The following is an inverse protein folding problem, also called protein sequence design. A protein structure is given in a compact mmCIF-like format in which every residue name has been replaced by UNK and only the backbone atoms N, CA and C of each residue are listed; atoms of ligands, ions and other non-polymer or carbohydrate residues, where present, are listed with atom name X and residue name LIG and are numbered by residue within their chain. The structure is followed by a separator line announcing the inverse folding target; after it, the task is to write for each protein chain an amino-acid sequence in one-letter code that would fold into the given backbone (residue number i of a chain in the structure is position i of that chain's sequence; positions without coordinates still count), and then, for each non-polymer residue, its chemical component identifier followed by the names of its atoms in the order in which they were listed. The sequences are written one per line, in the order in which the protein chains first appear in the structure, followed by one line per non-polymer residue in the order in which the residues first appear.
data_IF_686485829837
#
_entry.id   IF_686485829837
#
_cell.length_a   1.000
_cell.length_b   1.000
_cell.length_c   1.000
_cell.angle_alpha   90.00
_cell.angle_beta   90.00
_cell.angle_gamma   90.00
#
_symmetry.space_group_name_H-M   'P 1'
#
loop_
_entity.id
_entity.type
_entity.pdbx_description
1 polymer ?
#
# COMPACT_ATOMS: atom_id res chain seq x y z
N UNK A 1 -34.23 -28.21 20.65
CA UNK A 1 -33.28 -28.41 19.62
C UNK A 1 -33.07 -26.55 18.99
N UNK A 2 -32.93 -25.87 19.25
CA UNK A 2 -32.95 -24.22 18.95
C UNK A 2 -31.48 -24.28 18.73
N UNK A 3 -30.83 -24.85 19.39
CA UNK A 3 -28.87 -24.53 19.16
C UNK A 3 -28.11 -24.70 17.73
N UNK A 4 -28.60 -25.74 17.20
CA UNK A 4 -28.10 -25.92 15.46
C UNK A 4 -28.63 -25.20 14.64
N UNK A 5 -29.52 -24.64 14.70
CA UNK A 5 -30.17 -23.82 13.32
C UNK A 5 -29.36 -22.18 13.31
N UNK A 6 -28.73 -21.75 14.21
CA UNK A 6 -27.90 -20.53 14.20
C UNK A 6 -26.71 -20.78 13.59
N UNK A 7 -25.97 -22.02 13.19
CA UNK A 7 -24.28 -21.95 12.75
C UNK A 7 -24.48 -22.16 11.47
N UNK A 8 -25.23 -23.06 10.49
CA UNK A 8 -25.86 -23.06 9.41
C UNK A 8 -25.48 -22.20 8.35
N UNK A 9 -26.15 -21.20 8.88
CA UNK A 9 -26.55 -19.71 8.04
C UNK A 9 -24.75 -19.13 8.24
N UNK A 10 -24.11 -19.04 9.70
CA UNK A 10 -22.99 -18.56 9.43
C UNK A 10 -21.91 -19.59 8.47
N UNK A 11 -21.80 -20.23 8.71
CA UNK A 11 -21.32 -21.59 8.06
C UNK A 11 -21.29 -21.40 6.76
N UNK A 12 -22.58 -21.25 6.04
CA UNK A 12 -23.10 -21.39 4.51
C UNK A 12 -22.44 -19.59 4.27
N UNK A 13 -22.87 -18.83 4.86
CA UNK A 13 -22.15 -16.96 4.80
C UNK A 13 -20.99 -16.99 4.81
N UNK A 14 -19.73 -17.85 5.30
CA UNK A 14 -18.30 -18.13 5.46
C UNK A 14 -17.86 -18.42 4.28
N UNK A 15 -18.70 -19.63 3.61
CA UNK A 15 -18.21 -20.35 2.63
C UNK A 15 -18.38 -19.40 1.46
N UNK A 16 -19.58 -18.82 0.94
CA UNK A 16 -19.44 -17.55 0.28
C UNK A 16 -18.52 -16.98 -0.07
N UNK A 17 -18.23 -16.26 1.63
CA UNK A 17 -16.63 -15.40 1.41
C UNK A 17 -15.50 -16.25 0.97
N UNK A 18 -15.31 -17.14 1.25
CA UNK A 18 -14.05 -18.06 0.80
C UNK A 18 -14.37 -18.17 -0.74
N UNK A 19 -15.34 -18.24 -0.98
CA UNK A 19 -15.51 -18.29 -2.56
C UNK A 19 -15.51 -17.20 -3.22
N UNK A 20 -15.89 -15.99 -3.03
CA UNK A 20 -15.59 -14.95 -3.36
C UNK A 20 -14.14 -14.25 -3.33
N UNK A 21 -13.37 -14.95 -2.11
CA UNK A 21 -11.88 -14.56 -1.88
C UNK A 21 -11.19 -15.00 -3.17
N UNK A 22 -11.40 -16.90 -3.31
CA UNK A 22 -10.68 -17.45 -4.35
C UNK A 22 -10.96 -16.75 -5.53
N UNK A 23 -12.06 -16.67 -6.23
CA UNK A 23 -12.87 -16.12 -7.32
C UNK A 23 -11.42 -14.42 -7.36
N UNK A 24 -11.51 -13.97 -6.58
CA UNK A 24 -10.80 -12.26 -6.70
C UNK A 24 -9.41 -12.98 -6.43
N UNK A 25 -8.58 -13.95 -5.71
CA UNK A 25 -7.19 -14.03 -6.36
C UNK A 25 -7.47 -14.69 -8.13
N UNK A 26 -8.05 -15.62 -8.47
CA UNK A 26 -7.96 -16.37 -9.63
C UNK A 26 -7.84 -15.23 -10.77
N UNK A 27 -8.65 -14.42 -10.98
CA UNK A 27 -8.75 -13.01 -11.64
C UNK A 27 -7.56 -12.53 -11.42
N UNK A 28 -7.46 -12.09 -10.14
CA UNK A 28 -5.87 -10.59 -9.74
C UNK A 28 -5.39 -11.71 -9.55
N UNK A 29 -4.19 -12.42 -9.49
CA UNK A 29 -2.90 -13.22 -9.44
C UNK A 29 -1.85 -12.02 -8.57
N UNK A 30 -1.58 -10.85 -8.82
CA UNK A 30 -1.45 -9.94 -8.62
C UNK A 30 -1.31 -9.46 -6.80
N UNK A 31 -2.39 -9.90 -6.50
CA UNK A 31 -2.76 -9.91 -4.68
C UNK A 31 -2.21 -11.15 -4.01
N UNK A 32 -1.64 -10.95 -3.39
CA UNK A 32 -1.37 -12.38 -2.48
C UNK A 32 -2.35 -12.53 -1.36
N UNK A 33 -2.18 -14.10 -1.45
CA UNK A 33 -3.48 -14.34 -0.20
C UNK A 33 -3.94 -13.69 0.70
N UNK A 34 -2.70 -12.68 1.66
CA UNK A 34 -3.39 -11.60 2.51
C UNK A 34 -3.41 -10.39 1.64
N UNK A 35 -3.97 -10.30 0.82
CA UNK A 35 -3.64 -8.77 0.02
C UNK A 35 -3.00 -8.02 -0.35
N UNK A 36 -1.20 -8.43 0.15
CA UNK A 36 -0.26 -7.75 -0.03
C UNK A 36 -0.06 -7.72 -1.08
N UNK A 37 0.31 -6.63 -1.96
CA UNK A 37 1.40 -6.47 -2.62
C UNK A 37 2.61 -6.20 -3.17
N UNK A 38 3.64 -7.01 -3.56
CA UNK A 38 5.07 -6.67 -3.57
C UNK A 38 5.44 -5.11 -3.25
N UNK A 39 6.34 -4.67 -2.23
CA UNK A 39 6.26 -3.25 -1.60
C UNK A 39 6.45 -1.90 -2.66
N UNK A 40 7.10 -2.60 -3.54
CA UNK A 40 7.20 -1.58 -5.27
C UNK A 40 6.08 -1.38 -5.75
N UNK A 41 4.88 -1.91 -5.73
CA UNK A 41 3.60 -1.92 -6.86
C UNK A 41 2.74 -1.02 -5.81
N UNK A 42 2.70 0.45 -6.38
CA UNK A 42 1.42 1.02 -6.24
C UNK A 42 0.50 0.57 -7.02
N UNK A 43 -0.99 0.15 -6.69
CA UNK A 43 -2.31 -0.68 -7.12
C UNK A 43 -2.56 0.38 -7.96
N UNK A 44 -2.51 2.08 -8.39
CA UNK A 44 -2.72 2.98 -8.86
C UNK A 44 -1.49 2.95 -10.33
N UNK A 45 -0.79 2.33 -10.59
CA UNK A 45 0.24 1.88 -11.56
C UNK A 45 0.42 0.86 -12.41
N UNK A 46 -0.68 -0.38 -11.79
CA UNK A 46 -0.73 -1.33 -12.36
C UNK A 46 -0.96 -1.68 -13.85
N UNK A 47 -1.33 -0.80 -13.93
CA UNK A 47 -2.55 -1.32 -15.54
C UNK A 47 -1.69 -0.15 -16.58
N UNK A 48 -0.68 0.24 -16.10
CA UNK A 48 -0.38 1.49 -17.45
C UNK A 48 -1.57 2.41 -17.86
N UNK A 49 -2.18 3.24 -17.16
CA UNK A 49 -3.23 3.62 -17.06
C UNK A 49 -4.66 3.34 -18.19
N UNK A 50 -4.64 1.74 -18.02
CA UNK A 50 -5.85 1.12 -18.55
C UNK A 50 -6.39 1.41 -17.54
N UNK A 51 -7.40 2.05 -17.53
CA UNK A 51 -9.34 2.65 -17.07
C UNK A 51 -10.33 1.52 -17.30
N UNK A 52 -10.60 0.66 -18.06
CA UNK A 52 -10.91 -0.72 -17.88
C UNK A 52 -10.74 -1.79 -16.86
N UNK A 53 -9.80 -1.75 -16.89
CA UNK A 53 -8.85 -2.80 -16.07
C UNK A 53 -8.92 -2.23 -14.71
N UNK A 54 -8.82 -0.89 -14.53
CA UNK A 54 -8.93 -0.57 -12.90
C UNK A 54 -10.75 -0.54 -12.80
N UNK A 55 -11.77 -0.40 -13.78
CA UNK A 55 -13.14 0.11 -13.20
C UNK A 55 -13.32 -1.67 -12.96
N UNK A 56 -12.59 -2.57 -13.83
CA UNK A 56 -13.61 -3.94 -13.77
C UNK A 56 -12.56 -4.42 -11.97
N UNK A 57 -11.29 -3.86 -11.79
CA UNK A 57 -10.84 -4.07 -10.20
C UNK A 57 -11.49 -3.65 -9.14
N UNK A 58 -12.34 -2.62 -9.51
CA UNK A 58 -13.02 -1.70 -8.72
C UNK A 58 -14.54 -2.42 -8.41
N UNK A 59 -14.99 -3.10 -9.12
CA UNK A 59 -16.00 -3.81 -9.33
C UNK A 59 -15.85 -5.12 -8.21
N UNK A 60 -14.43 -5.57 -8.71
CA UNK A 60 -14.23 -7.00 -7.67
C UNK A 60 -13.78 -6.39 -6.39
N UNK A 61 -13.23 -5.88 -6.23
CA UNK A 61 -13.03 -5.18 -4.87
C UNK A 61 -13.98 -4.63 -3.87
N UNK A 62 -15.33 -4.70 -4.44
CA UNK A 62 -16.60 -3.69 -4.08
C UNK A 62 -17.24 -5.50 -3.75
N UNK A 63 -17.06 -6.55 -4.67
CA UNK A 63 -17.79 -7.38 -4.55
C UNK A 63 -17.26 -8.63 -3.47
N UNK A 64 -15.74 -8.19 -2.84
CA UNK A 64 -15.17 -8.56 -1.94
C UNK A 64 -15.68 -8.35 -0.78
N UNK A 65 -15.57 -6.82 -0.16
CA UNK A 65 -15.68 -6.29 0.52
C UNK A 65 -17.22 -6.44 0.70
N UNK A 66 -18.64 -6.83 0.04
CA UNK A 66 -19.39 -6.77 -0.05
C UNK A 66 -19.84 -8.24 0.75
N UNK A 67 -18.96 -9.01 0.17
CA UNK A 67 -19.11 -10.54 0.79
C UNK A 67 -18.38 -10.79 2.75
N UNK A 68 -17.72 -9.25 2.77
CA UNK A 68 -17.21 -9.81 3.78
C UNK A 68 -18.41 -8.99 4.69
N UNK A 69 -19.02 -8.05 4.85
CA UNK A 69 -19.85 -7.07 5.21
C UNK A 69 -21.49 -7.78 5.67
N UNK A 70 -21.58 -8.97 4.55
CA UNK A 70 -23.10 -9.58 4.43
C UNK A 70 -22.55 -10.87 5.64
N UNK A 71 -21.27 -10.79 5.93
CA UNK A 71 -20.88 -12.45 7.29
C UNK A 71 -21.09 -11.41 7.97
N UNK A 72 -20.15 -9.99 8.49
CA UNK A 72 -20.31 -9.35 9.56
C UNK A 72 -21.52 -9.29 10.03
N UNK A 73 -22.68 -8.74 9.16
CA UNK A 73 -23.79 -8.80 9.45
C UNK A 73 -24.56 -10.04 10.17
N UNK A 74 -24.44 -11.06 9.60
CA UNK A 74 -24.85 -12.36 9.78
C UNK A 74 -24.07 -12.71 11.35
N UNK A 75 -23.30 -12.74 11.48
CA UNK A 75 -22.28 -13.00 12.71
C UNK A 75 -23.12 -12.26 14.02
N UNK A 76 -22.69 -10.50 13.92
CA UNK A 76 -23.35 -9.27 15.11
C UNK A 76 -25.08 -9.97 15.04
N UNK A 77 -25.77 -10.11 14.16
CA UNK A 77 -27.16 -10.68 14.42
C UNK A 77 -27.55 -12.25 15.37
N UNK A 78 -26.64 -12.71 14.78
CA UNK A 78 -26.52 -14.59 15.09
C UNK A 78 -26.32 -14.20 17.33
N UNK A 79 -25.26 -13.35 17.37
CA UNK A 79 -24.68 -13.06 18.74
C UNK A 79 -25.71 -12.44 19.86
N UNK A 80 -26.37 -11.31 18.83
CA UNK A 80 -27.92 -10.62 19.67
C UNK A 80 -28.59 -11.49 20.03
N UNK A 81 -28.98 -11.78 18.87
CA UNK A 81 -30.18 -12.87 19.07
C UNK A 81 -29.91 -14.53 20.41
N UNK A 82 -28.60 -14.98 19.85
CA UNK A 82 -28.26 -16.02 21.10
C UNK A 82 -27.79 -15.29 22.55
N UNK A 83 -27.95 -13.74 23.06
CA UNK A 83 -27.88 -13.29 23.83
C UNK A 83 -26.06 -14.21 24.26
N UNK A 84 -25.26 -14.47 23.43
CA UNK A 84 -24.27 -14.77 23.31
C UNK A 84 -22.65 -13.44 24.14
N UNK A 85 -22.40 -13.83 24.75
CA UNK A 85 -20.84 -13.24 25.32
C UNK A 85 -19.94 -13.01 24.37
N UNK A 86 -18.90 -12.10 24.18
CA UNK A 86 -18.15 -11.89 23.43
C UNK A 86 -16.55 -13.02 24.22
N UNK A 87 -17.04 -13.12 25.30
CA UNK A 87 -16.01 -13.63 26.15
C UNK A 87 -16.50 -15.71 26.72
N UNK A 88 -16.93 -15.99 26.19
CA UNK A 88 -17.52 -17.04 26.24
C UNK A 88 -17.04 -17.71 24.46
N UNK A 89 -16.98 -19.36 25.40
CA UNK A 89 -16.46 -20.41 23.61
C UNK A 89 -17.04 -19.91 22.93
N UNK A 90 -18.13 -20.51 22.95
CA UNK A 90 -19.50 -20.05 21.99
C UNK A 90 -20.13 -18.99 21.27
N UNK A 91 -19.71 -17.33 21.83
CA UNK A 91 -19.06 -16.28 21.43
C UNK A 91 -18.21 -15.98 20.56
N UNK A 92 -17.15 -16.41 20.92
CA UNK A 92 -15.64 -16.48 20.59
C UNK A 92 -15.28 -17.21 19.22
N UNK A 93 -16.33 -18.53 19.23
CA UNK A 93 -16.33 -18.94 17.92
C UNK A 93 -17.25 -18.20 16.89
N UNK A 94 -18.33 -17.22 16.97
CA UNK A 94 -18.81 -16.64 15.93
C UNK A 94 -17.93 -15.72 15.69
N UNK A 95 -17.48 -14.97 17.06
CA UNK A 95 -16.42 -13.64 16.20
C UNK A 95 -15.23 -14.21 15.64
N UNK A 96 -14.29 -15.31 15.52
CA UNK A 96 -13.14 -15.63 15.48
C UNK A 96 -13.37 -15.28 13.94
N UNK A 97 -14.03 -15.50 12.95
CA UNK A 97 -13.91 -15.46 11.53
C UNK A 97 -13.53 -13.54 11.25
N UNK A 98 -13.81 -12.35 11.90
CA UNK A 98 -14.01 -11.14 11.77
C UNK A 98 -12.56 -10.93 12.02
N UNK A 99 -11.82 -11.87 12.56
CA UNK A 99 -10.22 -11.28 12.61
C UNK A 99 -10.03 -11.03 11.45
N UNK A 100 -10.04 -12.10 10.29
CA UNK A 100 -9.59 -11.96 9.12
C UNK A 100 -10.50 -11.03 8.38
N UNK A 101 -11.67 -11.00 8.60
CA UNK A 101 -12.71 -10.11 7.79
C UNK A 101 -12.22 -8.26 8.71
N UNK A 102 -11.94 -7.95 9.34
CA UNK A 102 -11.05 -6.86 9.81
C UNK A 102 -9.78 -6.78 9.06
N UNK A 103 -8.75 -7.51 8.89
CA UNK A 103 -8.12 -7.35 8.14
C UNK A 103 -8.11 -7.20 6.55
N UNK A 104 -8.56 -8.64 5.94
CA UNK A 104 -8.96 -8.20 4.26
C UNK A 104 -9.50 -6.66 4.27
N UNK A 105 -10.71 -6.43 5.13
CA UNK A 105 -11.51 -5.11 4.76
C UNK A 105 -10.92 -3.37 5.01
N UNK A 106 -9.95 -3.68 6.25
CA UNK A 106 -8.86 -2.48 5.96
C UNK A 106 -8.06 -2.60 4.51
N UNK A 107 -7.82 -3.46 3.67
CA UNK A 107 -7.19 -3.38 2.63
C UNK A 107 -7.38 -2.82 1.50
N UNK A 108 -8.58 -3.54 1.38
CA UNK A 108 -9.73 -3.80 0.30
C UNK A 108 -10.59 -2.11 0.36
N UNK A 109 -10.69 -1.49 1.55
CA UNK A 109 -11.59 -0.11 1.85
C UNK A 109 -9.73 0.92 1.13
N UNK A 110 -8.76 0.74 1.90
CA UNK A 110 -7.43 1.29 0.95
C UNK A 110 -7.28 1.09 -0.63
N UNK A 111 -7.22 0.11 -0.94
CA UNK A 111 -7.63 -0.28 -2.59
C UNK A 111 -8.64 0.62 -3.21
N UNK A 112 -9.94 0.16 -2.93
CA UNK A 112 -11.00 0.76 -3.66
C UNK A 112 -10.31 2.40 -3.23
N UNK A 113 -10.50 2.92 -3.06
CA UNK A 113 -9.94 4.63 -2.52
C UNK A 113 -9.65 5.18 -3.26
N UNK A 114 -7.76 4.25 -3.67
CA UNK A 114 -6.80 4.45 -4.62
C UNK A 114 -7.72 4.12 -5.84
N UNK A 115 -8.04 3.58 -6.18
CA UNK A 115 -8.29 2.79 -7.70
C UNK A 115 -9.69 3.77 -8.09
N UNK A 116 -10.11 3.97 -7.16
CA UNK A 116 -11.35 5.38 -7.33
C UNK A 116 -11.12 6.14 -7.96
N UNK A 117 -9.70 7.40 -6.84
CA UNK A 117 -9.27 8.09 -7.07
C UNK A 117 -8.55 8.13 -8.31
N UNK A 118 -7.83 7.02 -8.88
CA UNK A 118 -7.16 6.79 -9.96
C UNK A 118 -8.21 6.71 -11.12
N UNK A 119 -9.60 6.50 -11.28
CA UNK A 119 -10.58 6.15 -12.45
C UNK A 119 -11.15 7.95 -12.43
N UNK A 120 -10.89 8.90 -11.29
CA UNK A 120 -11.83 9.98 -11.70
C UNK A 120 -10.71 10.83 -12.23
N UNK A 121 -8.93 10.40 -12.59
CA UNK A 121 -8.53 11.10 -13.35
C UNK A 121 -8.51 11.00 -15.00
N UNK A 122 -9.05 9.90 -15.30
CA UNK A 122 -9.85 9.80 -16.95
C UNK A 122 -10.58 9.39 -17.37
N UNK A 123 -12.14 9.47 -16.28
CA UNK A 123 -13.95 8.97 -16.66
C UNK A 123 -14.21 10.14 -15.91
N UNK A 124 -15.57 10.25 -16.35
CA UNK A 124 -16.12 11.51 -16.07
C UNK A 124 -17.13 10.99 -14.65
N UNK A 125 -17.34 12.20 -14.24
CA UNK A 125 -18.31 12.10 -12.77
C UNK A 125 -19.46 11.12 -13.04
N UNK A 126 -20.04 11.40 -14.06
CA UNK A 126 -21.48 10.91 -14.23
C UNK A 126 -21.26 9.21 -14.65
N UNK A 127 -20.23 8.55 -15.19
CA UNK A 127 -19.65 7.05 -15.15
C UNK A 127 -19.50 6.53 -13.74
N UNK A 128 -18.73 7.26 -13.13
CA UNK A 128 -18.35 6.92 -11.94
C UNK A 128 -19.72 6.92 -10.62
N UNK A 129 -20.35 7.56 -10.76
CA UNK A 129 -21.90 7.62 -9.93
C UNK A 129 -22.36 6.73 -9.01
N UNK A 130 -22.10 5.37 -9.63
CA UNK A 130 -22.80 4.21 -9.03
C UNK A 130 -21.55 3.44 -7.76
N UNK A 131 -20.16 3.87 -8.29
CA UNK A 131 -19.16 3.30 -7.88
C UNK A 131 -19.22 4.37 -6.37
N UNK A 132 -19.23 5.52 -6.83
CA UNK A 132 -19.45 6.89 -5.72
C UNK A 132 -19.97 6.10 -4.27
N UNK A 133 -21.69 6.14 -5.05
CA UNK A 133 -22.98 5.33 -4.41
C UNK A 133 -22.31 4.29 -3.54
N UNK A 134 -22.27 3.13 -4.34
CA UNK A 134 -21.33 2.09 -3.25
C UNK A 134 -20.30 1.92 -2.43
N UNK A 135 -19.15 2.45 -2.47
CA UNK A 135 -18.37 3.39 -1.54
C UNK A 135 -19.31 3.58 -0.57
N UNK A 136 -20.02 4.85 -0.45
CA UNK A 136 -20.68 5.35 0.31
C UNK A 136 -21.43 4.31 1.19
N UNK A 137 -22.02 3.17 0.81
CA UNK A 137 -22.77 2.44 1.60
C UNK A 137 -22.23 1.50 2.61
N UNK A 138 -21.05 1.14 1.61
CA UNK A 138 -20.24 0.55 2.24
C UNK A 138 -18.96 0.70 3.09
N UNK A 139 -19.01 2.08 3.23
CA UNK A 139 -18.29 2.72 4.20
C UNK A 139 -18.82 2.99 5.47
N UNK A 140 -20.46 3.04 5.39
CA UNK A 140 -20.97 3.83 6.40
C UNK A 140 -21.31 2.49 7.32
N UNK A 141 -21.43 1.25 6.47
CA UNK A 141 -21.29 -0.51 7.05
C UNK A 141 -20.10 -0.78 7.89
N UNK A 142 -19.28 -0.62 7.28
CA UNK A 142 -17.72 -1.02 7.52
C UNK A 142 -17.43 -0.12 8.63
N UNK A 143 -17.51 1.18 8.81
CA UNK A 143 -17.59 2.34 10.05
C UNK A 143 -18.64 1.66 11.42
N UNK A 144 -19.75 1.17 10.74
CA UNK A 144 -20.27 0.40 12.07
C UNK A 144 -19.95 -1.24 12.54
N UNK A 145 -18.98 -1.38 11.54
CA UNK A 145 -18.30 -2.90 11.75
C UNK A 145 -17.24 -2.57 12.74
N UNK A 146 -16.56 -1.63 12.30
CA UNK A 146 -15.12 -1.09 13.26
C UNK A 146 -15.55 -0.85 14.53
N UNK A 147 -16.84 0.25 14.23
CA UNK A 147 -16.76 0.62 15.72
C UNK A 147 -18.01 -0.55 16.39
N UNK A 148 -18.66 -1.53 16.32
CA UNK A 148 -18.99 -2.73 17.27
C UNK A 148 -17.94 -3.02 17.57
N UNK A 149 -17.15 -3.46 16.80
CA UNK A 149 -16.01 -4.80 16.81
C UNK A 149 -15.00 -3.97 18.06
N UNK A 150 -14.76 -2.66 17.78
CA UNK A 150 -14.02 -1.97 18.91
C UNK A 150 -14.41 -1.87 20.47
N UNK A 151 -15.89 -2.33 20.51
CA UNK A 151 -16.44 -2.04 21.73
C UNK A 151 -16.26 -3.97 22.66
N UNK A 152 -16.03 -4.73 21.57
CA UNK A 152 -15.76 -5.79 21.91
C UNK A 152 -14.12 -6.54 23.08
N UNK A 153 -14.71 -6.95 24.06
CA UNK A 153 -13.18 -7.42 24.60
C UNK A 153 -12.06 -8.10 24.01
N UNK A 154 -13.15 -8.99 23.49
CA UNK A 154 -12.63 -10.17 22.41
C UNK A 154 -11.26 -9.84 21.66
N UNK A 155 -11.55 -8.56 20.92
CA UNK A 155 -10.65 -8.28 20.21
C UNK A 155 -9.29 -7.28 20.79
N UNK A 156 -10.00 -6.57 21.52
CA UNK A 156 -8.95 -5.81 21.96
C UNK A 156 -7.49 -6.51 22.55
N UNK A 157 -7.00 -7.56 22.63
CA UNK A 157 -6.13 -8.05 22.86
C UNK A 157 -5.52 -9.23 21.52
N UNK A 158 -6.46 -8.86 20.65
CA UNK A 158 -6.18 -10.08 18.92
C UNK A 158 -5.34 -8.95 18.50
N UNK A 159 -6.22 -7.75 17.66
CA UNK A 159 -6.38 -7.47 16.98
C UNK A 159 -6.22 -5.84 17.22
N UNK A 160 -5.41 -4.98 16.63
CA UNK A 160 -5.86 -3.26 17.12
C UNK A 160 -6.70 -3.03 15.28
N UNK A 161 -8.24 -2.82 15.95
CA UNK A 161 -8.86 -2.64 14.78
C UNK A 161 -8.64 -0.73 14.20
N UNK A 162 -8.73 -1.01 13.09
CA UNK A 162 -8.50 0.19 12.27
C UNK A 162 -9.40 1.33 12.52
N UNK A 163 -9.36 2.53 12.35
CA UNK A 163 -10.15 4.18 12.85
C UNK A 163 -10.12 4.49 11.23
N UNK A 164 -11.47 4.48 11.06
CA UNK A 164 -11.79 5.15 9.64
C UNK A 164 -11.85 6.32 9.81
N UNK A 165 -11.69 7.45 8.94
CA UNK A 165 -12.32 8.91 8.89
C UNK A 165 -13.63 9.09 9.28
N UNK A 166 -14.25 10.61 9.56
CA UNK A 166 -15.56 10.73 9.64
C UNK A 166 -16.02 11.04 8.45
N UNK A 167 -16.11 11.45 7.59
CA UNK A 167 -16.42 11.46 6.52
C UNK A 167 -15.95 10.01 5.23
N UNK A 168 -16.55 9.88 4.08
CA UNK A 168 -15.96 9.22 3.29
C UNK A 168 -14.99 10.51 2.43
N UNK A 169 -14.11 9.83 1.92
CA UNK A 169 -12.95 10.39 0.64
C UNK A 169 -13.59 11.23 -0.39
N UNK A 170 -13.58 12.88 -0.73
CA UNK A 170 -13.96 13.47 -1.56
C UNK A 170 -13.57 13.28 -2.80
N UNK A 171 -13.78 12.81 -4.08
CA UNK A 171 -13.02 12.38 -5.07
C UNK A 171 -12.58 13.52 -6.08
N UNK A 172 -13.90 14.13 -5.76
CA UNK A 172 -13.53 16.03 -6.93
C UNK A 172 -12.61 16.68 -6.25
N UNK A 173 -11.50 16.05 -5.27
CA UNK A 173 -10.40 17.30 -4.74
C UNK A 173 -9.37 16.31 -4.56
N UNK A 174 -8.51 16.93 -5.31
CA UNK A 174 -7.33 15.84 -5.30
C UNK A 174 -6.51 16.23 -4.21
N UNK A 175 -6.11 17.36 -3.30
CA UNK A 175 -5.73 17.42 -2.28
C UNK A 175 -6.32 16.36 -1.32
N UNK A 176 -7.37 16.18 -1.24
CA UNK A 176 -8.17 14.90 -0.20
C UNK A 176 -7.43 13.15 -0.38
N UNK A 177 -6.61 13.66 -1.71
CA UNK A 177 -6.09 11.94 -1.97
C UNK A 177 -4.51 12.61 -1.07
N UNK A 178 -4.13 13.47 -0.99
CA UNK A 178 -2.90 13.95 -0.53
C UNK A 178 -3.03 13.64 0.78
N UNK A 179 -3.85 13.87 1.34
CA UNK A 179 -3.88 14.21 3.12
C UNK A 179 -5.12 12.73 3.65
N UNK A 180 -5.01 11.50 2.50
CA UNK A 180 -5.79 10.70 2.28
C UNK A 180 -4.79 9.38 3.51
N UNK A 181 -5.38 8.79 4.74
CA UNK A 181 -4.53 8.05 5.04
C UNK A 181 -5.14 6.61 5.31
N UNK A 182 -3.78 5.62 5.07
CA UNK A 182 -4.31 4.06 4.61
C UNK A 182 -4.97 3.56 6.37
N UNK A 183 -6.17 2.92 6.54
CA UNK A 183 -6.79 2.45 8.24
C UNK A 183 -5.39 1.33 7.85
N UNK A 184 -5.35 0.88 8.82
CA UNK A 184 -4.27 -0.38 8.94
C UNK A 184 -4.34 -1.04 10.07
N UNK A 185 -5.79 -2.48 9.71
CA UNK A 185 -5.03 -3.52 11.03
C UNK A 185 -3.87 -3.72 11.14
N UNK A 186 -3.52 -4.09 12.85
CA UNK A 186 -2.45 -4.67 12.94
C UNK A 186 -2.92 -5.75 14.40
N UNK A 187 -2.69 -6.99 13.75
CA UNK A 187 -2.52 -8.28 14.96
C UNK A 187 -1.62 -7.53 15.81
N UNK A 188 -2.34 -7.50 17.10
CA UNK A 188 -1.16 -7.52 18.11
C UNK A 188 -0.42 -9.24 18.60
N UNK A 189 0.68 -9.31 18.31
CA UNK A 189 1.25 -10.05 18.40
C UNK A 189 2.09 -10.35 19.66
N UNK A 190 0.94 -10.61 20.73
CA UNK A 190 2.00 -10.49 21.91
C UNK A 190 2.88 -12.26 22.09
N UNK A 191 4.05 -12.30 21.98
CA UNK A 191 4.61 -12.91 22.39
C UNK A 191 4.31 -13.78 23.66
N UNK A 192 3.32 -15.22 24.02
CA UNK A 192 3.11 -15.34 25.42
C UNK A 192 2.29 -16.86 25.01
N UNK A 193 3.40 -17.50 25.15
CA UNK A 193 2.91 -18.96 25.20
C UNK A 193 1.78 -19.40 25.65
N UNK A 194 0.91 -20.08 24.96
CA UNK A 194 -0.64 -20.68 25.08
C UNK A 194 -0.86 -21.96 24.24
N UNK A 195 -0.13 -22.64 24.17
CA UNK A 195 0.02 -23.82 23.08
C UNK A 195 -0.58 -25.18 24.19
N UNK A 196 -0.68 -24.83 25.45
CA UNK A 196 -0.92 -25.89 26.61
C UNK A 196 -2.40 -25.75 26.75
N UNK A 197 -3.55 -26.17 26.10
CA UNK A 197 -5.00 -26.51 26.84
C UNK A 197 -5.69 -26.89 25.89
N UNK A 198 -5.16 -27.56 24.98
CA UNK A 198 -6.05 -28.79 23.79
C UNK A 198 -5.57 -29.86 23.27
N UNK A 199 -4.62 -30.35 24.67
CA UNK A 199 -3.96 -32.20 24.12
C UNK A 199 -4.98 -32.68 25.67
N UNK A 200 -5.61 -32.71 26.17
CA UNK A 200 -5.66 -33.49 27.35
C UNK A 200 -7.25 -34.09 26.96
N UNK A 201 -8.07 -34.33 25.61
CA UNK A 201 -8.99 -34.63 25.30
C UNK A 201 -8.68 -36.15 24.10
N UNK A 202 -8.09 -37.24 24.20
CA UNK A 202 -8.02 -38.18 23.43
C UNK A 202 -7.90 -39.28 24.02
N UNK A 203 -8.77 -40.10 23.90
CA UNK A 203 -8.69 -41.26 24.58
C UNK A 203 -7.90 -42.20 24.84
N UNK A 204 -7.57 -43.42 25.39
CA UNK A 204 -6.68 -44.47 25.36
C UNK A 204 -7.51 -45.81 24.46
N UNK A 205 -6.79 -46.27 23.55
CA UNK A 205 -6.81 -47.56 23.11
C UNK A 205 -5.92 -48.13 22.96
N UNK A 206 -5.32 -48.85 23.82
CA UNK A 206 -3.72 -49.75 23.70
C UNK A 206 -3.87 -51.12 22.67
N UNK A 207 -2.74 -51.21 21.88
CA UNK A 207 -1.89 -52.63 21.90
C UNK A 207 -2.21 -53.06 20.25
N UNK A 208 -1.11 -52.17 19.53
CA UNK A 208 -1.11 -53.05 18.32
C UNK A 208 0.55 -52.53 17.50
N UNK A 209 1.61 -52.71 18.86
CA UNK A 209 3.03 -51.99 18.52
C UNK A 209 3.90 -52.57 17.57
N UNK A 210 3.30 -52.50 16.31
CA UNK A 210 4.71 -53.29 15.56
C UNK A 210 4.84 -51.95 14.11
N UNK A 211 3.43 -51.11 13.83
CA UNK A 211 3.98 -50.07 12.76
C UNK A 211 4.25 -49.01 13.14
N UNK A 212 4.41 -48.49 14.65
CA UNK A 212 5.17 -46.87 14.80
C UNK A 212 6.52 -46.80 14.79
N UNK A 213 7.81 -48.14 15.21
CA UNK A 213 8.42 -47.87 15.15
C UNK A 213 9.06 -47.87 13.66
N UNK A 214 8.82 -47.83 12.59
CA UNK A 214 9.38 -47.61 10.96
C UNK A 214 9.15 -46.49 10.70
N UNK A 215 8.12 -45.62 11.27
CA UNK A 215 7.75 -44.22 10.66
C UNK A 215 8.34 -43.29 11.61
N UNK A 216 9.03 -43.17 12.94
CA UNK A 216 10.03 -42.31 13.36
C UNK A 216 10.87 -42.36 12.83
N UNK A 217 11.84 -43.51 12.08
CA UNK A 217 12.89 -43.55 11.75
C UNK A 217 12.94 -42.36 10.56
N UNK A 218 11.76 -42.74 9.74
CA UNK A 218 11.79 -41.58 8.20
C UNK A 218 11.06 -40.22 8.79
N UNK A 219 10.47 -39.80 9.57
CA UNK A 219 10.35 -38.52 10.08
C UNK A 219 11.71 -37.58 10.41
N UNK A 220 12.49 -38.24 11.35
CA UNK A 220 13.83 -38.20 12.00
C UNK A 220 14.83 -37.32 10.51
N UNK A 221 14.79 -38.11 9.51
CA UNK A 221 15.79 -37.84 8.32
C UNK A 221 14.89 -36.48 7.34
N UNK A 222 13.68 -36.33 7.32
CA UNK A 222 12.88 -35.40 6.73
C UNK A 222 12.93 -33.92 7.29
N UNK A 223 13.13 -34.23 8.82
CA UNK A 223 13.46 -32.70 9.55
C UNK A 223 14.90 -32.78 9.37
N UNK A 224 15.90 -33.20 9.54
CA UNK A 224 17.11 -33.15 9.51
C UNK A 224 17.36 -32.72 7.75
N UNK A 225 17.08 -32.63 6.76
CA UNK A 225 16.98 -32.18 5.59
C UNK A 225 16.19 -30.73 6.00
N UNK A 226 15.12 -30.60 6.27
CA UNK A 226 14.60 -29.74 6.09
C UNK A 226 14.98 -28.49 6.67
N UNK A 227 15.85 -28.85 8.07
CA UNK A 227 17.18 -28.18 8.71
C UNK A 227 18.44 -27.47 7.55
N UNK A 228 18.68 -28.50 7.40
CA UNK A 228 19.64 -28.00 6.27
C UNK A 228 19.43 -26.92 5.11
N UNK A 229 18.22 -27.42 4.26
CA UNK A 229 17.54 -26.55 3.32
C UNK A 229 17.73 -24.91 3.87
N UNK A 230 16.82 -25.07 5.23
CA UNK A 230 16.62 -24.04 5.53
C UNK A 230 17.99 -23.00 6.06
N UNK A 231 18.90 -23.44 6.73
CA UNK A 231 20.43 -23.20 6.67
C UNK A 231 21.03 -22.85 5.45
N UNK A 232 20.86 -23.61 4.18
CA UNK A 232 21.29 -22.79 2.83
C UNK A 232 20.31 -21.84 2.08
N UNK A 233 19.46 -21.95 2.38
CA UNK A 233 18.53 -20.37 2.15
C UNK A 233 18.48 -19.29 3.15
N UNK A 234 18.98 -19.38 4.54
CA UNK A 234 19.59 -17.87 5.07
C UNK A 234 20.55 -17.54 4.77
N UNK A 235 21.63 -18.74 4.18
CA UNK A 235 23.18 -18.32 3.70
C UNK A 235 22.75 -17.49 2.55
N UNK A 236 22.52 -18.18 1.95
CA UNK A 236 21.66 -17.33 0.18
C UNK A 236 21.57 -15.91 0.45
N UNK A 237 20.23 -15.83 1.57
CA UNK A 237 19.87 -14.50 1.27
C UNK A 237 20.75 -13.60 2.24
N UNK A 238 21.90 -13.87 3.16
CA UNK A 238 22.62 -13.59 4.10
C UNK A 238 24.07 -12.67 2.39
N UNK A 239 24.12 -13.53 1.11
CA UNK A 239 24.85 -13.38 0.43
C UNK A 239 24.04 -11.97 -0.05
N UNK A 240 22.93 -12.25 -0.53
CA UNK A 240 22.43 -11.43 -1.29
C UNK A 240 22.14 -9.93 -0.48
N UNK A 241 21.68 -9.79 0.60
CA UNK A 241 21.77 -8.45 1.93
C UNK A 241 23.16 -8.05 1.66
N UNK A 242 24.45 -8.39 1.76
CA UNK A 242 25.78 -8.54 1.52
C UNK A 242 25.79 -7.45 -0.05
N UNK A 243 25.60 -8.28 -0.68
CA UNK A 243 25.71 -7.67 -2.70
C UNK A 243 24.15 -6.25 -2.42
N UNK A 244 23.70 -6.37 -1.79
CA UNK A 244 22.72 -4.85 -1.71
C UNK A 244 23.38 -4.06 -1.38
N UNK A 245 23.84 -3.65 0.11
CA UNK A 245 24.59 -2.91 0.72
C UNK A 245 26.01 -2.74 -0.34
N UNK A 246 26.37 -3.57 -0.84
CA UNK A 246 27.18 -3.08 -1.42
C UNK A 246 27.09 -2.35 -2.60
N UNK A 247 25.98 -2.53 -3.25
CA UNK A 247 25.81 -1.63 -4.46
C UNK A 247 24.87 -0.56 -3.46
N UNK A 248 24.37 -0.14 -2.97
CA UNK A 248 24.17 1.17 -1.89
C UNK A 248 25.06 2.03 -1.71
N UNK A 249 26.24 1.37 -0.86
CA UNK A 249 27.70 1.92 -1.08
C UNK A 249 27.92 2.46 -2.20
N UNK A 250 27.91 1.89 -3.46
CA UNK A 250 28.76 2.34 -4.95
C UNK A 250 27.66 3.58 -5.44
N UNK A 251 26.31 3.35 -5.58
CA UNK A 251 25.51 4.22 -5.63
C UNK A 251 25.63 5.92 -4.55
N UNK A 252 25.73 5.48 -3.80
CA UNK A 252 25.82 6.82 -2.76
C UNK A 252 27.47 7.40 -2.90
N UNK A 253 28.05 6.63 -3.08
CA UNK A 253 29.91 7.30 -3.84
C UNK A 253 29.65 8.02 -5.32
N UNK A 254 28.58 7.55 -5.83
CA UNK A 254 28.38 8.09 -7.57
C UNK A 254 27.37 8.99 -7.14
N UNK A 255 26.77 9.21 -6.62
CA UNK A 255 25.56 10.70 -6.48
C UNK A 255 27.05 11.73 -6.13
N UNK A 256 27.65 11.20 -4.62
CA UNK A 256 28.40 12.62 -4.35
C UNK A 256 29.31 13.00 -5.15
N UNK A 257 29.76 12.17 -5.88
CA UNK A 257 30.95 12.35 -7.10
C UNK A 257 30.37 13.11 -8.65
N UNK A 258 28.90 12.55 -8.46
CA UNK A 258 28.32 13.56 -9.45
C UNK A 258 27.51 14.84 -8.87
N UNK A 259 27.30 15.41 -7.06
CA UNK A 259 27.21 16.48 -6.88
C UNK A 259 28.27 17.37 -6.80
N UNK A 260 29.49 16.72 -6.48
CA UNK A 260 30.74 17.95 -6.79
C UNK A 260 31.04 17.88 -7.88
N UNK A 261 30.28 17.20 -9.41
CA UNK A 261 30.96 17.60 -10.80
C UNK A 261 29.64 18.46 -11.13
N UNK A 262 28.53 18.76 -10.53
CA UNK A 262 27.72 19.72 -10.44
C UNK A 262 28.09 21.16 -9.52
N UNK A 263 28.78 20.65 -8.88
CA UNK A 263 28.96 22.35 -7.68
C UNK A 263 30.73 22.78 -8.66
N UNK A 264 31.41 21.88 -9.76
CA UNK A 264 32.52 22.55 -10.15
C UNK A 264 31.87 23.18 -11.32
N UNK A 265 30.69 22.58 -12.12
CA UNK A 265 30.32 22.94 -13.61
C UNK A 265 29.44 24.33 -13.37
N UNK A 266 28.69 24.25 -12.11
CA UNK A 266 28.20 25.58 -12.05
C UNK A 266 29.32 27.12 -11.51
N UNK A 267 29.70 26.73 -10.73
CA UNK A 267 31.23 27.30 -10.72
C UNK A 267 32.20 27.85 -11.98
N UNK A 268 32.37 27.20 -12.91
CA UNK A 268 32.57 27.23 -14.20
C UNK A 268 31.95 28.23 -15.14
N UNK A 269 30.22 27.75 -14.81
CA UNK A 269 29.54 28.78 -15.97
C UNK A 269 29.49 30.01 -15.14
N UNK A 270 29.13 30.38 -13.73
CA UNK A 270 29.46 31.66 -13.81
C UNK A 270 30.09 32.41 -13.93
N UNK A 271 31.68 32.10 -13.64
CA UNK A 271 32.78 32.49 -14.44
C UNK A 271 32.96 32.70 -15.98
N UNK A 272 32.47 32.04 -16.60
CA UNK A 272 32.27 32.62 -17.62
C UNK A 272 31.28 32.96 -18.40
N UNK A 273 30.12 33.32 -17.50
CA UNK A 273 29.02 34.70 -17.37
C UNK A 273 29.97 35.99 -17.31
N UNK A 274 30.61 35.81 -16.13
CA UNK A 274 31.20 36.95 -15.50
C UNK A 274 32.35 37.75 -16.73
N UNK A 275 32.78 36.82 -17.60
CA UNK A 275 33.84 36.76 -17.93
C UNK A 275 33.18 37.33 -19.80
N UNK A 276 32.10 37.07 -19.87
CA UNK A 276 31.25 37.64 -21.09
C UNK A 276 30.39 38.66 -20.28
N UNK A 277 30.16 39.33 -19.52
CA UNK A 277 29.77 40.37 -19.62
C UNK A 277 31.17 41.52 -19.20
N UNK A 278 32.17 41.34 -18.67
CA UNK A 278 33.71 42.10 -18.70
C UNK A 278 33.39 42.73 -20.29
N UNK A 279 33.65 41.40 -21.49
CA UNK A 279 33.92 41.65 -22.90
C UNK A 279 32.47 42.56 -23.29
N UNK A 280 31.49 41.93 -22.88
CA UNK A 280 30.19 43.36 -23.40
C UNK A 280 30.80 44.70 -22.90
N UNK A 281 30.86 44.87 -21.73
CA UNK A 281 31.13 46.08 -21.36
C UNK A 281 32.32 46.94 -21.93
N UNK A 282 33.54 45.66 -22.23
CA UNK A 282 34.39 46.64 -23.17
C UNK A 282 34.07 46.96 -24.29
N UNK A 283 33.67 46.23 -25.14
CA UNK A 283 32.65 46.57 -26.25
C UNK A 283 31.64 48.17 -26.29
N UNK A 284 31.10 48.00 -25.35
CA UNK A 284 29.99 49.35 -25.50
C UNK A 284 30.77 50.33 -24.87
N UNK A 285 32.20 50.55 -24.34
CA UNK A 285 33.00 51.60 -24.49
C UNK A 285 33.92 51.85 -25.12
N UNK A 286 34.06 50.94 -26.23
CA UNK A 286 34.80 51.24 -27.47
C UNK A 286 33.50 51.81 -28.81
N UNK A 287 32.86 51.22 -29.01
CA UNK A 287 31.52 51.76 -29.61
C UNK A 287 31.41 53.06 -29.21
N UNK A 288 30.94 53.39 -28.05
CA UNK A 288 30.70 54.84 -26.97
C UNK A 288 32.08 55.84 -27.77
N UNK A 289 33.13 55.05 -27.43
CA UNK A 289 34.22 56.16 -28.08
C UNK A 289 34.48 56.69 -29.57
N UNK A 290 34.08 55.62 -30.03
CA UNK A 290 33.87 55.48 -31.99
C UNK A 290 33.35 56.65 -31.90
N UNK A 291 31.77 56.82 -31.73
CA UNK A 291 30.71 57.50 -31.72
C UNK A 291 31.11 58.51 -31.52
N UNK A 292 31.77 58.94 -30.13
CA UNK A 292 32.34 60.78 -29.76
C UNK A 292 33.38 61.18 -30.68
N UNK A 293 34.15 60.02 -31.36
CA UNK A 293 34.97 60.32 -32.42
C UNK A 293 34.33 60.91 -33.63
N UNK A 294 33.60 60.16 -33.89
CA UNK A 294 32.75 61.06 -35.27
C UNK A 294 32.36 62.34 -35.57
N UNK A 295 31.27 61.87 -34.16
CA UNK A 295 31.19 63.51 -33.89
C UNK A 295 31.81 64.39 -33.91
N UNK A 296 32.69 64.92 -33.37
CA UNK A 296 34.13 65.58 -33.29
C UNK A 296 34.57 66.02 -34.78
N UNK A 297 34.76 64.82 -35.78
CA UNK A 297 35.03 64.87 -36.76
C UNK A 297 34.19 65.36 -37.78
N UNK A 298 32.51 65.08 -37.27
CA UNK A 298 31.36 66.23 -38.08
C UNK A 298 31.79 67.27 -38.04
N UNK A 299 31.74 67.49 -36.60
CA UNK A 299 32.01 68.48 -36.34
C UNK A 299 33.04 69.82 -36.74
N UNK A 300 34.08 69.19 -36.90
CA UNK A 300 35.05 69.95 -37.13
C UNK A 300 35.00 70.07 -38.93
N UNK A 301 34.33 69.30 -39.64
CA UNK A 301 34.06 68.75 -40.66
C UNK A 301 33.41 70.25 -41.27
N UNK A 302 31.79 70.85 -40.18
CA UNK A 302 31.32 71.46 -40.85
C UNK A 302 31.95 73.22 -40.21
N UNK A 303 32.80 73.30 -39.28
CA UNK A 303 33.18 74.30 -38.96
C UNK A 303 34.39 74.44 -40.47
N UNK A 304 35.26 73.56 -40.68
CA UNK A 304 35.80 73.70 -42.17
C UNK A 304 34.60 74.68 -43.31
N UNK A 305 33.58 73.93 -43.57
CA UNK A 305 32.90 74.67 -44.49
C UNK A 305 32.09 76.12 -43.93
N UNK A 306 32.45 76.74 -42.40
CA UNK A 306 31.91 77.90 -42.12
C UNK A 306 32.81 78.97 -42.52
N UNK A 307 34.45 78.50 -42.42
CA UNK A 307 35.58 79.03 -43.10
C UNK A 307 35.60 79.80 -44.25
N UNK A 308 35.19 79.02 -44.72
CA UNK A 308 35.55 78.94 -46.50
C UNK A 308 34.79 79.87 -47.65
N UNK A 309 33.60 80.40 -46.70
CA UNK A 309 32.59 81.46 -46.96
C UNK A 309 32.96 83.08 -46.61
#
# INVERSE_FOLDING_TARGET
NGVQQNYSLLSYRYCNLIIAKLKFHERNPIFTGNLTMNEYKDIRRLFNDNFNSYFQLCIELFHYMEAILNLVQVIFKSLDQSRSNSMTAAGQCRLNPLIVCIQDSSLLYDYIVKVLFKLHEGLSGDVLQDHRQRLIDQFQRLKCFYAQSSTLQYFSNLIKIPVLPENPPNFNVKEDLKNYQTPVAIVNTSSSDSSQVMEDLLIDISDDTKSTLRATFSDNLLENETMYNRAQDISDLEQTLLQYDTMLKQNRSETDDLHRTIVIKDAELIAERDHRLQIEEQLHHQLNNQQSIEEIHAFDSTLKIFFFF
#
